data_IF_780197380030
#
_entry.id   IF_780197380030
#
_cell.length_a   1.000
_cell.length_b   1.000
_cell.length_c   1.000
_cell.angle_alpha   90.00
_cell.angle_beta   90.00
_cell.angle_gamma   90.00
#
_symmetry.space_group_name_H-M   'P 1'
#
loop_
_entity.id
_entity.type
_entity.pdbx_description
1 polymer ?
#
# COMPACT_ATOMS: atom_id res chain seq x y z
N UNK A 1 -18.53 -8.49 4.86
CA UNK A 1 -16.88 -8.70 4.37
C UNK A 1 -15.91 -7.64 4.40
N UNK A 2 -15.57 -8.03 5.43
CA UNK A 2 -14.23 -7.07 6.16
C UNK A 2 -12.74 -6.70 5.01
N UNK A 3 -12.99 -7.52 4.47
CA UNK A 3 -11.82 -7.37 3.30
C UNK A 3 -11.42 -5.69 2.65
N UNK A 4 -10.28 -5.52 3.07
CA UNK A 4 -10.37 -4.50 2.12
C UNK A 4 -8.97 -4.08 0.99
N UNK A 5 -9.35 -3.72 -0.19
CA UNK A 5 -8.26 -3.85 -1.20
C UNK A 5 -7.60 -2.46 -1.17
N UNK A 6 -6.28 -2.68 -1.56
CA UNK A 6 -5.81 -1.10 -1.63
C UNK A 6 -4.81 -1.16 -3.06
N UNK A 7 -5.23 -0.03 -3.53
CA UNK A 7 -3.90 0.07 -4.90
C UNK A 7 -3.21 1.32 -4.46
N UNK A 8 -1.83 1.06 -4.54
CA UNK A 8 -0.93 2.30 -4.44
C UNK A 8 -0.37 2.96 -5.65
N UNK A 9 -0.31 3.51 -6.41
CA UNK A 9 0.02 4.21 -7.27
C UNK A 9 1.28 5.39 -7.28
N UNK A 10 2.71 4.42 -7.60
CA UNK A 10 3.82 5.61 -7.05
C UNK A 10 4.41 6.14 -8.39
N UNK A 11 4.55 6.93 -8.06
CA UNK A 11 5.54 7.77 -9.94
C UNK A 11 6.87 8.09 -8.74
N UNK A 12 7.71 6.97 -9.73
CA UNK A 12 9.44 7.11 -9.15
C UNK A 12 9.77 8.59 -9.44
N UNK A 13 10.14 8.96 -8.43
CA UNK A 13 11.37 10.53 -8.68
C UNK A 13 12.16 10.25 -9.69
N UNK A 14 12.63 11.24 -10.60
CA UNK A 14 13.64 10.94 -11.56
C UNK A 14 14.97 10.61 -10.60
N UNK A 15 15.67 9.63 -11.02
CA UNK A 15 17.16 9.37 -10.44
C UNK A 15 17.09 8.36 -9.68
N UNK A 16 16.02 8.02 -8.94
CA UNK A 16 16.07 7.65 -8.00
C UNK A 16 15.44 5.87 -7.94
N UNK A 17 15.40 5.18 -9.10
CA UNK A 17 14.98 3.97 -10.02
C UNK A 17 15.67 3.08 -8.57
N UNK A 18 17.02 3.11 -8.59
CA UNK A 18 17.42 1.88 -8.38
C UNK A 18 17.51 1.99 -6.48
N UNK A 19 17.23 3.36 -5.91
CA UNK A 19 16.97 3.31 -4.33
C UNK A 19 15.41 3.08 -4.04
N UNK A 20 14.45 3.16 -5.38
CA UNK A 20 13.24 2.51 -5.19
C UNK A 20 13.02 1.35 -5.07
N UNK A 21 14.21 0.69 -5.31
CA UNK A 21 14.04 -0.82 -5.70
C UNK A 21 14.66 -1.62 -4.58
N UNK A 22 15.32 -0.71 -4.01
CA UNK A 22 15.90 -1.38 -2.56
C UNK A 22 14.88 -1.29 -1.52
N UNK A 23 14.33 -0.09 -1.27
CA UNK A 23 13.34 0.15 -0.52
C UNK A 23 12.24 -0.55 -0.67
N UNK A 24 11.98 -1.12 -1.83
CA UNK A 24 10.71 -2.03 -2.15
C UNK A 24 11.13 -3.01 -1.61
N UNK A 25 12.53 -3.40 -2.18
CA UNK A 25 12.42 -4.97 -1.75
C UNK A 25 12.22 -4.81 0.10
N UNK A 26 12.73 -4.08 0.87
CA UNK A 26 12.53 -4.10 2.11
C UNK A 26 11.12 -4.14 2.53
N UNK A 27 10.64 -3.25 2.44
CA UNK A 27 8.73 -3.22 2.51
C UNK A 27 8.50 -4.95 2.15
N UNK A 28 8.83 -5.86 0.89
CA UNK A 28 8.35 -6.88 0.64
C UNK A 28 9.18 -8.13 2.03
N UNK A 29 9.96 -7.32 2.69
CA UNK A 29 10.80 -8.35 3.70
C UNK A 29 10.01 -8.22 5.12
N UNK A 30 10.04 -7.06 5.09
CA UNK A 30 8.92 -6.70 6.26
C UNK A 30 7.49 -7.46 6.28
N UNK A 31 7.09 -7.17 5.32
CA UNK A 31 5.51 -7.80 5.17
C UNK A 31 5.83 -9.09 5.43
N UNK A 32 6.90 -10.21 4.61
CA UNK A 32 6.95 -11.51 4.94
C UNK A 32 7.09 -11.48 6.02
N UNK A 33 7.45 -11.21 7.35
CA UNK A 33 8.01 -11.53 8.30
C UNK A 33 7.27 -11.05 9.56
N UNK A 34 6.22 -9.95 9.35
CA UNK A 34 5.92 -9.06 10.33
C UNK A 34 4.34 -9.07 10.14
N UNK A 35 3.78 -9.17 8.97
CA UNK A 35 2.37 -8.90 8.15
C UNK A 35 1.45 -10.49 8.87
N UNK A 36 0.59 -10.58 9.35
CA UNK A 36 -0.12 -11.91 9.47
C UNK A 36 -1.94 -12.08 8.58
N UNK A 37 -2.18 -10.67 8.35
CA UNK A 37 -3.51 -10.09 7.77
C UNK A 37 -3.39 -9.89 6.13
N UNK A 38 -2.15 -9.16 5.64
CA UNK A 38 -1.94 -9.35 4.29
C UNK A 38 -1.94 -10.74 3.25
N UNK A 39 -2.91 -10.62 2.28
CA UNK A 39 -3.55 -11.76 1.51
C UNK A 39 -2.65 -11.47 0.08
N UNK A 40 -2.56 -9.71 -0.23
CA UNK A 40 -1.61 -9.91 -1.27
C UNK A 40 -0.61 -8.69 -1.34
N UNK A 41 0.19 -8.87 -2.13
CA UNK A 41 1.04 -7.51 -1.75
C UNK A 41 2.03 -7.65 -2.99
N UNK A 42 1.29 -7.27 -4.17
CA UNK A 42 2.00 -7.32 -5.34
C UNK A 42 2.53 -6.12 -6.04
N UNK A 43 3.80 -6.16 -6.68
CA UNK A 43 4.40 -4.48 -7.23
C UNK A 43 4.48 -5.01 -8.54
N UNK A 44 4.61 -3.91 -9.26
CA UNK A 44 4.26 -4.20 -10.93
C UNK A 44 4.65 -2.80 -11.38
N UNK A 45 5.76 -2.74 -12.33
CA UNK A 45 6.58 -2.00 -13.46
C UNK A 45 5.65 -1.51 -14.62
N UNK A 46 5.57 -0.39 -15.02
CA UNK A 46 5.37 0.23 -16.29
C UNK A 46 6.78 -0.41 -17.00
N UNK A 47 6.32 -0.11 -18.50
CA UNK A 47 7.15 -0.40 -19.27
C UNK A 47 8.65 0.53 -19.14
N UNK A 48 8.41 1.88 -18.42
CA UNK A 48 9.58 2.47 -18.62
C UNK A 48 9.94 2.68 -16.96
N UNK A 49 9.41 2.08 -16.94
CA UNK A 49 10.18 1.46 -15.16
C UNK A 49 9.73 3.30 -14.33
N UNK A 50 9.11 4.19 -14.71
CA UNK A 50 8.68 5.72 -14.21
C UNK A 50 7.83 5.44 -13.29
N UNK A 51 6.73 4.60 -13.35
CA UNK A 51 5.75 3.86 -12.70
C UNK A 51 5.75 2.77 -11.66
N UNK A 52 5.16 2.53 -10.59
CA UNK A 52 5.23 1.21 -9.68
C UNK A 52 3.56 1.18 -9.08
N UNK A 53 2.71 -0.06 -9.10
CA UNK A 53 1.82 0.09 -8.91
C UNK A 53 1.89 -1.21 -7.60
N UNK A 54 1.31 -1.12 -6.46
CA UNK A 54 0.80 -1.95 -5.61
C UNK A 54 -0.15 -2.29 -5.28
N UNK A 55 -0.78 -3.66 -5.55
CA UNK A 55 -2.19 -4.06 -5.71
C UNK A 55 -1.75 -5.33 -3.99
N UNK A 56 -2.50 -4.94 -3.28
CA UNK A 56 -2.72 -5.51 -2.10
C UNK A 56 -4.45 -5.77 -1.70
N UNK A 57 -4.39 -6.38 -0.67
CA UNK A 57 -5.57 -7.55 -0.15
C UNK A 57 -5.04 -7.68 1.39
N UNK A 58 -5.73 -7.18 1.99
CA UNK A 58 -6.09 -7.20 3.51
C UNK A 58 -6.79 -7.97 4.19
N UNK A 59 -7.46 -9.03 4.91
CA UNK A 59 -8.15 -9.28 5.63
C UNK A 59 -9.18 -8.65 6.24
N UNK A 60 -8.96 -7.66 6.72
CA UNK A 60 -9.28 -6.37 7.56
C UNK A 60 -8.90 -5.39 7.69
N UNK A 61 -9.28 -3.94 8.14
CA UNK A 61 -9.05 -2.67 8.50
C UNK A 61 -8.18 -3.10 9.41
N UNK A 62 -8.10 -4.13 11.16
CA UNK A 62 -6.82 -4.10 11.51
C UNK A 62 -5.81 -4.76 10.76
N UNK A 63 -5.90 -5.56 9.81
CA UNK A 63 -4.42 -6.12 9.14
C UNK A 63 -3.79 -5.00 8.38
N UNK A 64 -4.38 -3.92 7.84
CA UNK A 64 -4.01 -2.53 7.34
C UNK A 64 -3.13 -1.83 8.51
N UNK A 65 -3.78 -1.19 9.51
CA UNK A 65 -3.34 -0.96 10.67
C UNK A 65 -1.98 -1.45 10.60
N UNK A 66 -1.85 -3.28 11.25
CA UNK A 66 -0.77 -3.59 11.25
C UNK A 66 0.49 -3.25 10.40
N UNK A 67 -0.36 -3.51 9.12
CA UNK A 67 0.61 -3.32 7.93
C UNK A 67 1.86 -2.14 7.86
N UNK A 68 0.99 -1.40 8.16
CA UNK A 68 1.16 0.40 8.57
C UNK A 68 2.68 0.34 9.24
N UNK A 69 2.00 0.03 10.71
CA UNK A 69 2.99 -0.59 11.65
C UNK A 69 4.13 -1.15 11.20
N UNK A 70 3.99 -2.39 10.69
CA UNK A 70 5.12 -3.08 10.62
C UNK A 70 6.17 -2.56 9.23
N UNK A 71 5.88 -1.50 8.60
CA UNK A 71 6.73 -0.99 7.90
C UNK A 71 7.35 0.05 8.55
N UNK A 72 6.78 0.72 9.70
CA UNK A 72 7.25 1.72 10.09
C UNK A 72 7.81 2.78 9.70
N UNK A 73 9.27 3.43 9.74
CA UNK A 73 10.16 4.00 9.21
C UNK A 73 10.50 3.52 7.72
N UNK A 74 10.08 2.48 7.36
CA UNK A 74 10.32 2.17 5.75
C UNK A 74 9.44 3.04 4.80
N UNK A 75 8.28 3.50 5.38
CA UNK A 75 7.11 3.97 4.91
C UNK A 75 7.28 5.29 4.41
N UNK A 76 7.98 6.26 5.38
CA UNK A 76 8.62 7.16 5.06
C UNK A 76 9.80 7.02 4.30
N UNK A 77 10.74 6.09 4.25
CA UNK A 77 11.70 5.92 3.27
C UNK A 77 10.96 5.92 1.48
N UNK A 78 10.31 5.14 1.53
CA UNK A 78 9.45 4.88 0.26
C UNK A 78 8.73 6.25 -0.41
N UNK A 79 8.27 7.20 0.64
CA UNK A 79 8.08 7.93 0.12
C UNK A 79 8.80 9.29 -0.29
N UNK A 80 10.22 8.93 -0.06
CA UNK A 80 11.43 10.27 -0.07
C UNK A 80 11.73 9.42 -1.93
N UNK A 81 11.26 8.55 -2.28
CA UNK A 81 11.66 8.18 -3.49
C UNK A 81 10.80 8.26 -4.69
N UNK A 82 9.44 8.67 -4.18
CA UNK A 82 8.37 8.09 -4.81
C UNK A 82 7.32 9.18 -4.70
N UNK A 83 6.12 9.82 -5.27
CA UNK A 83 4.84 10.84 -5.03
C UNK A 83 3.65 9.43 -4.89
N UNK A 84 2.87 9.20 -3.87
CA UNK A 84 2.06 7.81 -3.67
C UNK A 84 0.94 8.23 -4.03
N UNK A 85 -0.10 7.40 -4.48
CA UNK A 85 -1.68 8.19 -4.93
C UNK A 85 -2.02 6.74 -4.50
N UNK A 86 -2.85 7.06 -3.52
CA UNK A 86 -3.27 5.65 -2.85
C UNK A 86 -4.89 5.52 -2.77
N UNK A 87 -5.58 4.26 -3.19
CA UNK A 87 -7.01 4.37 -3.77
C UNK A 87 -7.31 2.70 -2.67
N UNK A 88 -8.60 2.80 -1.78
CA UNK A 88 -8.77 2.02 -0.65
C UNK A 88 -10.28 1.50 -1.08
N UNK A 89 -10.53 -0.11 -1.51
CA UNK A 89 -11.75 -0.70 -2.00
C UNK A 89 -12.21 -0.97 -0.68
N UNK A 90 -13.17 -1.01 -0.04
CA UNK A 90 -13.76 -1.83 0.87
C UNK A 90 -14.52 -0.84 2.04
N UNK A 91 -14.93 -0.83 3.03
CA UNK A 91 -15.75 -0.45 3.92
C UNK A 91 -14.37 -0.27 5.17
N UNK A 92 -13.48 0.67 5.36
CA UNK A 92 -12.43 0.67 6.41
C UNK A 92 -12.83 1.55 7.27
N UNK A 93 -12.74 1.00 8.98
CA UNK A 93 -13.10 1.52 9.79
C UNK A 93 -12.56 2.97 10.57
N UNK A 94 -13.00 3.16 11.04
CA UNK A 94 -13.38 4.74 11.58
C UNK A 94 -11.25 5.04 11.68
N UNK A 95 -10.86 4.41 12.57
CA UNK A 95 -9.46 4.18 13.14
C UNK A 95 -8.89 4.41 12.03
N UNK A 96 -9.03 3.32 10.88
CA UNK A 96 -7.97 3.26 9.79
C UNK A 96 -8.06 4.23 9.07
N UNK A 97 -9.54 5.34 8.66
CA UNK A 97 -9.86 5.98 7.98
C UNK A 97 -8.69 7.43 8.30
N UNK A 98 -8.71 7.63 9.83
CA UNK A 98 -8.10 8.54 10.33
C UNK A 98 -6.55 8.10 10.78
N UNK A 99 -5.87 6.46 10.77
CA UNK A 99 -4.54 6.80 10.43
C UNK A 99 -4.16 7.17 9.17
N UNK A 100 -4.83 6.50 8.21
CA UNK A 100 -4.27 7.02 6.97
C UNK A 100 -4.55 8.32 6.41
N UNK A 101 -5.42 8.93 7.10
CA UNK A 101 -5.58 10.70 6.60
C UNK A 101 -4.67 11.20 6.00
N UNK A 102 -3.31 11.07 6.64
CA UNK A 102 -2.14 11.91 6.04
C UNK A 102 -1.74 11.57 4.80
N UNK A 103 -2.12 9.99 4.32
CA UNK A 103 -2.04 10.00 2.73
C UNK A 103 -2.97 10.42 1.62
N UNK A 104 -4.00 11.10 2.28
CA UNK A 104 -4.75 11.75 1.54
C UNK A 104 -5.45 10.49 0.93
N UNK A 105 -6.04 8.95 1.14
CA UNK A 105 -6.87 7.80 0.40
C UNK A 105 -7.68 8.19 -0.40
N UNK A 106 -8.09 8.16 -1.60
CA UNK A 106 -9.37 8.13 -2.22
C UNK A 106 -10.10 6.77 -1.61
N UNK A 107 -11.22 6.79 -1.45
CA UNK A 107 -11.78 5.60 -0.52
C UNK A 107 -12.82 5.27 -1.24
N UNK A 108 -13.08 3.95 -1.94
CA UNK A 108 -14.36 3.52 -2.35
C UNK A 108 -15.17 2.51 -1.73
N UNK A 109 -16.62 3.07 -1.57
CA UNK A 109 -17.15 1.62 -1.09
C UNK A 109 -17.92 0.63 -2.00
N UNK A 110 -18.31 -0.23 -1.33
CA UNK A 110 -18.72 -1.10 -2.06
C UNK A 110 -19.98 -1.09 -2.54
N UNK A 111 -19.72 -1.23 -3.95
CA UNK A 111 -21.67 -0.94 -4.74
C UNK A 111 -21.80 -2.21 -4.76
N UNK A 112 -21.62 -3.49 -5.40
CA UNK A 112 -22.14 -4.47 -5.74
C UNK A 112 -20.76 -5.54 -5.93
N UNK A 113 -20.94 -6.89 -5.65
CA UNK A 113 -20.03 -7.59 -5.97
C UNK A 113 -21.06 -9.16 -6.39
N UNK A 114 -20.16 -9.93 -7.55
CA UNK A 114 -20.34 -11.15 -8.01
C UNK A 114 -20.44 -12.20 -7.26
N UNK A 115 -20.00 -12.31 -5.77
CA UNK A 115 -20.02 -13.22 -4.51
C UNK A 115 -20.92 -13.24 -3.69
#
# INVERSE_FOLDING_TARGET
>A
MDTIQVTARLTIHEGKLEEFKAVAAQCMRLVRERDSGTLQYDWFFNDTHTECVVRETYKDSGAVLAHIANLGATLGAILGVCDMALEVYGSPSAELVKAAAGLAPKIYSPFQSLR
#
